data_IF_292478869536
#
_entry.id   IF_292478869536
#
_cell.length_a   1.000
_cell.length_b   1.000
_cell.length_c   1.000
_cell.angle_alpha   90.00
_cell.angle_beta   90.00
_cell.angle_gamma   90.00
#
_symmetry.space_group_name_H-M   'P 1'
#
loop_
_entity.id
_entity.type
_entity.pdbx_description
1 polymer ?
#
# COMPACT_ATOMS: atom_id res chain seq x y z
N UNK A 1 -6.84 5.65 11.15
CA UNK A 1 -6.15 6.03 9.60
C UNK A 1 -5.12 6.86 9.37
N UNK A 2 -4.20 6.65 10.65
CA UNK A 2 -3.82 8.01 10.08
C UNK A 2 -1.98 8.30 10.05
N UNK A 3 -1.89 7.37 9.38
CA UNK A 3 -0.70 7.38 8.25
C UNK A 3 -0.77 7.06 6.91
N UNK A 4 -2.02 7.13 6.22
CA UNK A 4 -2.38 6.93 4.94
C UNK A 4 -1.91 9.00 4.70
N UNK A 5 -1.82 8.81 3.42
CA UNK A 5 -1.12 10.41 2.76
C UNK A 5 -1.68 10.26 1.00
N UNK A 6 -2.98 9.35 1.70
CA UNK A 6 -4.19 9.98 0.19
C UNK A 6 -2.86 9.50 -1.31
N UNK A 7 -2.64 8.92 -1.22
CA UNK A 7 -1.57 8.20 -2.73
C UNK A 7 -2.68 7.57 -3.94
N UNK A 8 -3.25 7.12 -3.56
CA UNK A 8 -4.73 6.36 -4.36
C UNK A 8 -3.77 4.45 -4.76
N UNK A 9 -2.79 5.03 -4.42
CA UNK A 9 -2.24 3.34 -5.02
C UNK A 9 -2.86 2.34 -4.74
N UNK A 10 -3.38 2.47 -3.19
CA UNK A 10 -4.11 0.96 -3.26
C UNK A 10 -4.99 0.53 -4.09
N UNK A 11 -6.39 2.16 -3.92
CA UNK A 11 -7.42 2.36 -4.98
C UNK A 11 -7.00 1.50 -6.36
N UNK A 12 -5.88 2.41 -6.85
CA UNK A 12 -5.62 2.00 -8.35
C UNK A 12 -5.36 0.47 -8.63
N UNK A 13 -4.17 0.01 -7.61
CA UNK A 13 -3.89 -1.58 -7.78
C UNK A 13 -5.34 -2.66 -7.04
N UNK A 14 -5.92 -2.14 -6.95
CA UNK A 14 -7.45 -2.56 -6.83
C UNK A 14 -7.81 -3.06 -8.21
N UNK A 15 -8.40 -1.87 -8.48
CA UNK A 15 -8.95 -1.52 -10.15
C UNK A 15 -8.13 -2.14 -11.39
N UNK A 16 -7.14 -1.88 -11.26
CA UNK A 16 -6.23 -2.24 -12.29
C UNK A 16 -5.20 -2.94 -12.55
N UNK A 17 -5.27 -3.92 -11.55
CA UNK A 17 -4.14 -4.95 -10.99
C UNK A 17 -4.88 -6.42 -10.53
N UNK A 18 -5.61 -5.77 -9.28
CA UNK A 18 -5.78 -7.18 -9.00
C UNK A 18 -8.02 -7.12 -9.61
N UNK A 19 -8.42 -6.36 -10.30
CA UNK A 19 -9.71 -6.45 -10.86
C UNK A 19 -10.52 -6.60 -9.41
N UNK A 20 -10.86 -5.90 -8.51
CA UNK A 20 -11.10 -5.68 -7.63
C UNK A 20 -11.68 -4.10 -7.14
N UNK A 21 -12.74 -3.68 -6.80
CA UNK A 21 -13.16 -2.68 -5.87
C UNK A 21 -13.18 -2.07 -4.32
N UNK A 22 -11.87 -2.84 -4.27
CA UNK A 22 -12.01 -2.93 -2.78
C UNK A 22 -12.19 -1.49 -1.60
N UNK A 23 -10.99 -0.76 -2.57
CA UNK A 23 -10.59 0.25 -2.09
C UNK A 23 -11.22 1.86 -2.75
N UNK A 24 -12.19 2.81 -1.68
CA UNK A 24 -12.22 4.23 -2.24
C UNK A 24 -11.85 5.23 -1.82
N UNK A 25 -11.46 6.35 -1.85
CA UNK A 25 -11.50 7.49 -0.88
C UNK A 25 -13.03 8.60 -1.07
N UNK A 26 -13.56 9.02 0.06
CA UNK A 26 -14.32 9.53 0.77
C UNK A 26 -14.43 10.74 1.41
N UNK A 27 -14.80 11.41 1.35
CA UNK A 27 -14.88 13.06 2.07
C UNK A 27 -13.92 14.45 1.08
N UNK A 28 -13.91 15.52 1.65
CA UNK A 28 -13.69 16.29 1.67
C UNK A 28 -12.60 17.29 2.08
N UNK A 29 -11.47 17.66 1.54
CA UNK A 29 -10.57 18.51 2.21
C UNK A 29 -10.16 18.07 3.63
N UNK A 30 -9.92 18.15 4.77
CA UNK A 30 -9.44 17.26 6.20
C UNK A 30 -10.37 16.54 6.06
N UNK A 31 -11.53 16.45 5.97
CA UNK A 31 -12.02 14.85 6.17
C UNK A 31 -12.33 13.83 5.14
N UNK A 32 -11.24 14.27 4.31
CA UNK A 32 -10.70 13.09 3.51
C UNK A 32 -10.00 11.69 3.97
N UNK A 33 -10.60 10.59 3.49
CA UNK A 33 -10.89 9.12 4.38
C UNK A 33 -10.55 7.93 3.53
N UNK A 34 -9.76 7.09 3.39
CA UNK A 34 -9.83 5.88 2.75
C UNK A 34 -11.01 5.08 3.47
N UNK A 35 -11.73 4.55 2.34
CA UNK A 35 -13.16 3.46 3.09
C UNK A 35 -13.15 2.26 1.90
N UNK A 36 -13.45 1.48 2.95
CA UNK A 36 -13.79 0.08 2.04
C UNK A 36 -15.30 0.17 1.38
N UNK A 37 -14.91 -0.49 0.34
CA UNK A 37 -16.55 -0.82 -0.70
C UNK A 37 -16.72 -2.10 -0.18
N UNK A 38 -17.61 -2.27 1.00
CA UNK A 38 -18.13 -3.20 1.57
C UNK A 38 -19.39 -3.29 1.89
N UNK A 39 -20.76 -3.76 1.93
CA UNK A 39 -21.60 -3.47 2.54
C UNK A 39 -21.57 -2.87 3.98
N UNK A 40 -20.66 -3.79 4.71
CA UNK A 40 -20.49 -3.11 6.20
C UNK A 40 -19.63 -1.60 5.86
N UNK A 41 -18.67 -1.61 5.45
CA UNK A 41 -17.64 -0.59 5.05
C UNK A 41 -16.30 -1.25 6.02
N UNK A 42 -16.20 -2.52 6.08
CA UNK A 42 -15.13 -3.14 6.54
C UNK A 42 -14.74 -3.79 5.95
N UNK A 43 -13.20 -3.90 6.31
CA UNK A 43 -12.21 -4.84 5.14
C UNK A 43 -12.51 -6.12 5.13
N UNK A 44 -12.75 -6.43 6.35
CA UNK A 44 -13.22 -8.05 6.55
C UNK A 44 -14.17 -8.61 5.74
N UNK A 45 -15.11 -7.85 5.07
CA UNK A 45 -15.92 -7.89 4.76
C UNK A 45 -15.97 -7.81 3.35
N UNK A 46 -14.70 -7.68 2.59
CA UNK A 46 -14.55 -7.11 1.44
C UNK A 46 -13.40 -8.42 0.37
N UNK A 47 -13.64 -8.29 -0.59
CA UNK A 47 -13.03 -8.94 -1.46
C UNK A 47 -11.31 -8.95 -1.85
N UNK A 48 -10.83 -8.66 -0.41
CA UNK A 48 -9.59 -8.37 -0.32
C UNK A 48 -8.92 -9.43 -0.34
N UNK A 49 -7.67 -10.34 -0.95
CA UNK A 49 -7.05 -11.25 -0.99
C UNK A 49 -5.61 -10.81 -0.17
N UNK A 50 -4.52 -11.74 0.37
CA UNK A 50 -3.60 -11.19 1.03
C UNK A 50 -2.66 -10.90 0.12
N UNK A 51 -2.44 -11.42 -1.00
CA UNK A 51 -1.51 -11.74 -2.74
C UNK A 51 -2.17 -10.38 -3.10
N UNK A 52 -3.10 -9.93 -3.06
CA UNK A 52 -3.32 -8.54 -4.10
C UNK A 52 -2.45 -7.42 -4.34
N UNK A 53 -1.82 -7.10 -5.17
CA UNK A 53 -1.39 -5.78 -5.24
C UNK A 53 -1.78 -4.65 -4.31
N UNK A 54 -3.09 -4.20 -4.33
CA UNK A 54 -3.34 -3.27 -3.24
C UNK A 54 -3.19 -4.02 -1.71
N UNK A 55 -2.71 -5.48 -1.45
CA UNK A 55 -2.30 -5.36 0.07
C UNK A 55 -0.98 -5.32 0.45
N UNK A 56 -0.22 -4.68 -0.58
CA UNK A 56 1.22 -4.38 -0.69
C UNK A 56 1.92 -3.46 -0.83
N UNK A 57 0.77 -2.61 -2.18
CA UNK A 57 1.51 -1.51 -2.62
C UNK A 57 1.53 0.02 -1.78
N UNK A 58 1.19 -0.22 -0.63
CA UNK A 58 1.28 0.98 0.05
C UNK A 58 3.01 1.37 0.91
N UNK A 59 2.74 2.82 0.16
CA UNK A 59 4.30 3.34 0.13
C UNK A 59 4.79 3.84 1.52
N UNK A 60 3.58 3.73 2.52
CA UNK A 60 3.50 4.02 4.06
C UNK A 60 3.61 3.21 4.97
N UNK A 61 2.49 2.52 5.59
CA UNK A 61 1.95 1.68 6.28
C UNK A 61 0.55 2.22 6.76
N UNK A 62 0.15 2.53 6.01
CA UNK A 62 -1.92 2.89 6.16
C UNK A 62 -2.21 1.27 6.17
N UNK A 63 -1.80 0.47 4.89
CA UNK A 63 -2.27 -0.94 5.12
C UNK A 63 -1.10 -1.61 5.29
N UNK A 64 -0.79 -2.69 6.26
CA UNK A 64 0.16 -4.02 6.68
C UNK A 64 -0.75 -5.11 6.71
N UNK A 65 0.02 -5.84 6.24
CA UNK A 65 -0.33 -7.65 6.57
C UNK A 65 0.04 -7.35 8.19
N UNK A 66 -1.09 -8.34 9.06
CA UNK A 66 -0.80 -8.35 10.21
C UNK A 66 0.14 -9.32 10.38
N UNK A 67 0.93 -9.40 11.66
CA UNK A 67 1.83 -10.06 12.40
C UNK A 67 2.93 -10.09 11.45
N UNK A 68 3.32 -9.14 10.78
CA UNK A 68 4.43 -9.13 9.76
C UNK A 68 5.70 -7.66 10.22
N UNK A 69 5.14 -7.40 11.66
CA UNK A 69 5.86 -5.73 11.88
C UNK A 69 6.97 -6.28 12.97
N UNK A 70 8.02 -5.47 13.17
CA UNK A 70 9.15 -5.93 13.18
C UNK A 70 10.17 -6.74 13.21
N UNK A 71 9.44 -7.65 11.73
CA UNK A 71 10.41 -8.65 11.48
C UNK A 71 12.13 -8.19 10.71
N UNK A 72 12.86 -7.15 10.26
CA UNK A 72 13.62 -6.52 9.79
C UNK A 72 13.75 -6.32 10.87
N UNK A 73 15.62 -6.37 11.00
CA UNK A 73 16.40 -5.95 12.78
C UNK A 73 16.60 -4.37 12.10
N UNK A 74 16.39 -3.78 13.42
CA UNK A 74 17.73 -2.31 12.80
C UNK A 74 18.71 -2.32 11.95
N UNK A 75 19.24 -2.20 11.28
CA UNK A 75 20.28 -1.10 10.48
C UNK A 75 20.12 -2.57 8.80
N UNK A 76 19.07 -3.27 8.96
CA UNK A 76 18.50 -4.03 7.82
C UNK A 76 17.36 -3.89 7.25
N UNK A 77 16.98 -2.49 7.51
CA UNK A 77 15.47 -1.91 6.37
C UNK A 77 16.04 -1.34 5.73
N UNK A 78 15.01 -1.45 4.45
CA UNK A 78 15.38 -1.15 3.18
C UNK A 78 16.18 0.25 2.97
N UNK A 79 15.78 1.45 3.70
CA UNK A 79 16.38 2.99 3.93
C UNK A 79 17.18 3.42 5.28
N UNK A 80 17.27 2.13 5.82
CA UNK A 80 18.66 2.23 6.95
C UNK A 80 19.64 2.60 6.47
N UNK A 81 20.29 2.30 5.46
CA UNK A 81 21.63 2.76 4.80
C UNK A 81 21.75 3.58 3.49
N UNK A 82 20.28 3.23 2.93
CA UNK A 82 20.47 3.77 1.41
C UNK A 82 19.13 4.95 1.04
N UNK A 83 19.25 5.82 0.23
CA UNK A 83 18.39 6.76 -0.07
C UNK A 83 17.63 6.22 -0.91
N UNK A 84 16.35 7.03 -0.79
CA UNK A 84 15.17 6.73 -1.67
C UNK A 84 15.37 6.52 -3.48
N UNK A 85 16.23 7.53 -3.86
CA UNK A 85 16.62 7.44 -5.14
C UNK A 85 17.60 6.32 -5.68
N UNK A 86 18.53 6.39 -4.41
CA UNK A 86 19.23 4.97 -4.70
C UNK A 86 18.54 3.53 -4.90
N UNK A 87 17.70 3.07 -4.05
CA UNK A 87 16.67 2.48 -4.21
C UNK A 87 15.62 2.22 -5.74
N UNK A 88 15.36 3.12 -5.95
CA UNK A 88 14.31 3.36 -7.11
C UNK A 88 15.24 3.22 -8.65
N UNK A 89 16.38 3.78 -8.40
CA UNK A 89 17.18 3.78 -9.53
C UNK A 89 17.93 2.26 -9.75
N UNK A 90 17.90 1.66 -8.77
CA UNK A 90 18.61 0.06 -8.39
C UNK A 90 17.25 -1.21 -9.14
N UNK A 91 16.12 -0.70 -8.54
CA UNK A 91 14.94 -0.87 -9.63
C UNK A 91 14.66 -1.06 -10.66
N UNK A 92 14.41 0.27 -10.90
CA UNK A 92 14.65 0.64 -13.11
C UNK A 92 15.55 0.01 -14.08
N UNK A 93 16.79 -0.31 -13.49
CA UNK A 93 17.78 -1.01 -13.58
C UNK A 93 17.95 -2.40 -14.15
N UNK A 94 17.04 -3.15 -13.04
CA UNK A 94 17.00 -4.95 -12.46
C UNK A 94 15.93 -4.50 -13.87
N UNK A 95 14.51 -4.04 -13.87
CA UNK A 95 13.62 -3.74 -14.80
C UNK A 95 14.08 -3.86 -16.10
N UNK A 96 14.93 -2.70 -16.52
CA UNK A 96 15.85 -3.11 -17.82
C UNK A 96 16.37 -3.58 -18.09
N UNK A 97 16.81 -4.66 -17.19
CA UNK A 97 18.08 -5.73 -17.40
C UNK A 97 19.37 -4.27 -17.75
N UNK A 98 19.81 -4.10 -16.56
CA UNK A 98 20.98 -3.09 -16.40
C UNK A 98 21.69 -3.36 -15.23
#
# INVERSE_FOLDING_TARGET
HNRCIFCNLCVRASQEKDNKNVFAISGRGINKHLIINSKSGQLKDSDIDINDCAAHICPTGAIIIKRTGYQVPIGQRTYDKHKIDEIALTKENKNHGR
#
